data_IF_504871422423
#
_entry.id   IF_504871422423
#
_cell.length_a   1.000
_cell.length_b   1.000
_cell.length_c   1.000
_cell.angle_alpha   90.00
_cell.angle_beta   90.00
_cell.angle_gamma   90.00
#
_symmetry.space_group_name_H-M   'P 1'
#
loop_
_entity.id
_entity.type
_entity.pdbx_description
1 polymer ?
#
# COMPACT_ATOMS: atom_id res chain seq x y z
N UNK A 1 17.92 -17.04 4.36
CA UNK A 1 16.65 -15.63 4.07
C UNK A 1 17.58 -14.55 4.02
N UNK A 2 16.81 -13.92 3.13
CA UNK A 2 17.49 -12.57 2.42
C UNK A 2 17.78 -11.42 3.35
N UNK A 3 18.88 -10.47 3.12
CA UNK A 3 18.95 -9.59 3.97
C UNK A 3 18.02 -8.34 4.13
N UNK A 4 17.44 -8.18 3.47
CA UNK A 4 16.47 -7.31 3.46
C UNK A 4 14.57 -7.23 4.23
N UNK A 5 14.61 -8.74 3.98
CA UNK A 5 13.80 -9.68 4.82
C UNK A 5 13.91 -9.72 6.66
N UNK A 6 15.39 -10.00 6.38
CA UNK A 6 15.75 -10.04 7.91
C UNK A 6 15.74 -8.77 8.30
N UNK A 7 16.07 -7.53 8.13
CA UNK A 7 16.22 -5.76 8.19
C UNK A 7 14.29 -5.85 8.63
N UNK A 8 13.56 -6.18 7.57
CA UNK A 8 12.05 -6.08 7.88
C UNK A 8 11.18 -6.58 8.91
N UNK A 9 11.21 -8.23 9.33
CA UNK A 9 11.42 -8.78 10.44
C UNK A 9 11.94 -8.06 11.65
N UNK A 10 12.64 -7.20 11.73
CA UNK A 10 13.20 -6.92 13.10
C UNK A 10 12.27 -5.52 13.24
N UNK A 11 11.84 -5.21 11.83
CA UNK A 11 11.03 -3.42 12.04
C UNK A 11 11.99 -2.83 11.73
N UNK A 12 13.31 -3.29 10.96
CA UNK A 12 14.19 -1.57 10.62
C UNK A 12 14.29 -1.76 8.98
N UNK A 13 14.58 -0.63 8.49
CA UNK A 13 15.14 -0.09 7.60
C UNK A 13 16.59 -0.87 7.14
N UNK A 14 16.26 -1.52 5.56
CA UNK A 14 18.02 -1.96 5.50
C UNK A 14 19.04 -1.17 5.43
N UNK A 15 20.03 -1.45 6.39
CA UNK A 15 21.71 -0.57 6.72
C UNK A 15 20.83 -0.20 8.04
N UNK A 16 20.35 -0.48 8.56
CA UNK A 16 19.99 0.06 10.05
C UNK A 16 21.27 -0.45 10.83
N UNK A 17 21.53 0.13 11.69
CA UNK A 17 22.89 0.44 12.77
C UNK A 17 22.73 -1.06 13.53
N UNK A 18 24.06 -1.84 14.42
CA UNK A 18 23.89 -2.81 14.72
C UNK A 18 23.53 -2.32 16.44
N UNK A 19 22.81 -0.96 16.79
CA UNK A 19 22.59 -0.68 17.82
C UNK A 19 21.21 -0.70 17.47
N UNK A 20 20.41 -0.68 16.48
CA UNK A 20 19.35 -0.37 16.11
C UNK A 20 18.87 -2.10 16.04
N UNK A 21 19.78 -2.79 15.84
CA UNK A 21 19.64 -4.11 15.64
C UNK A 21 19.45 -4.74 16.95
N UNK A 22 20.36 -4.80 17.68
CA UNK A 22 20.51 -4.92 18.95
C UNK A 22 19.08 -4.74 19.97
N UNK A 23 18.32 -3.27 19.63
CA UNK A 23 17.62 -2.35 20.37
C UNK A 23 16.10 -3.72 19.78
N UNK A 24 15.86 -3.51 18.56
CA UNK A 24 14.80 -3.93 17.75
C UNK A 24 14.89 -5.04 18.48
N UNK A 25 15.72 -6.17 18.31
CA UNK A 25 15.29 -7.43 18.26
C UNK A 25 15.21 -7.70 20.45
N UNK A 26 15.73 -6.96 21.27
CA UNK A 26 15.68 -7.06 22.75
C UNK A 26 13.65 -6.86 23.14
N UNK A 27 13.63 -6.01 22.40
CA UNK A 27 11.86 -5.34 22.40
C UNK A 27 11.14 -6.11 21.63
N UNK A 28 11.49 -6.88 20.67
CA UNK A 28 10.56 -8.17 19.92
C UNK A 28 10.62 -9.64 20.49
N UNK A 29 11.78 -9.75 21.05
CA UNK A 29 11.93 -11.04 21.90
C UNK A 29 11.31 -11.06 23.33
N UNK A 30 10.84 -9.43 23.91
CA UNK A 30 10.09 -9.55 25.44
C UNK A 30 9.24 -9.94 25.13
N UNK A 31 8.43 -9.03 23.54
CA UNK A 31 6.90 -8.80 23.38
C UNK A 31 6.82 -10.59 22.81
N UNK A 32 7.67 -11.36 22.31
CA UNK A 32 7.30 -12.78 21.83
C UNK A 32 7.41 -13.68 22.69
N UNK A 33 8.44 -13.45 23.61
CA UNK A 33 8.71 -14.02 24.81
C UNK A 33 7.99 -15.70 25.09
N UNK A 34 8.38 -17.06 25.05
CA UNK A 34 7.67 -18.09 25.48
C UNK A 34 6.87 -18.26 26.49
N UNK A 35 7.88 -17.60 27.72
CA UNK A 35 7.26 -17.21 29.40
C UNK A 35 6.49 -16.46 29.04
N UNK A 36 6.00 -15.52 28.39
CA UNK A 36 5.16 -14.35 28.67
C UNK A 36 3.99 -15.06 27.67
N UNK A 37 4.12 -15.57 26.21
CA UNK A 37 3.22 -16.31 25.89
C UNK A 37 3.27 -17.71 25.43
N UNK A 38 2.95 -18.67 26.60
CA UNK A 38 3.09 -20.05 26.48
C UNK A 38 2.10 -20.97 25.86
N UNK A 39 1.03 -20.24 25.49
CA UNK A 39 -0.08 -21.25 24.62
C UNK A 39 -0.12 -20.65 22.90
N UNK A 40 0.93 -19.72 22.72
CA UNK A 40 0.35 -19.24 21.68
C UNK A 40 1.74 -19.57 20.34
N UNK A 41 1.44 -20.36 19.66
CA UNK A 41 2.22 -21.28 18.79
C UNK A 41 2.97 -19.97 17.98
N UNK A 42 2.42 -19.11 17.15
CA UNK A 42 2.50 -18.25 16.82
C UNK A 42 3.19 -16.85 16.98
N UNK A 43 3.62 -17.07 18.11
CA UNK A 43 4.30 -15.84 19.03
C UNK A 43 5.92 -16.73 19.49
N UNK A 44 5.67 -18.08 19.00
CA UNK A 44 6.74 -19.11 19.08
C UNK A 44 7.67 -19.26 17.74
N UNK A 45 6.77 -19.14 16.64
CA UNK A 45 7.23 -18.94 15.42
C UNK A 45 7.67 -18.12 14.89
N UNK A 46 7.45 -16.77 15.77
CA UNK A 46 7.72 -15.44 15.45
C UNK A 46 9.27 -15.26 16.20
N UNK A 47 9.04 -16.16 17.33
CA UNK A 47 10.53 -15.49 17.98
C UNK A 47 11.36 -16.55 17.58
N UNK A 48 11.61 -17.77 17.30
CA UNK A 48 12.25 -18.20 16.47
C UNK A 48 12.93 -17.24 14.91
N UNK A 49 12.27 -17.33 14.10
CA UNK A 49 12.43 -16.29 12.92
C UNK A 49 13.01 -14.89 13.28
N UNK A 50 12.86 -14.25 14.34
CA UNK A 50 13.64 -13.21 14.54
C UNK A 50 14.51 -13.89 15.23
N UNK A 51 15.23 -14.36 16.07
CA UNK A 51 16.22 -14.74 16.80
C UNK A 51 17.24 -15.35 15.42
N UNK A 52 16.71 -16.20 14.22
CA UNK A 52 17.38 -16.32 13.36
C UNK A 52 17.68 -15.81 12.87
N UNK A 53 17.12 -14.37 12.22
CA UNK A 53 16.96 -12.74 11.38
C UNK A 53 18.17 -12.20 11.90
N UNK A 54 17.78 -11.87 13.72
CA UNK A 54 19.05 -11.14 14.12
C UNK A 54 20.17 -11.85 14.02
N UNK A 55 20.57 -13.41 14.60
CA UNK A 55 21.68 -14.28 14.24
C UNK A 55 22.33 -13.91 12.58
N UNK A 56 21.79 -13.82 11.67
CA UNK A 56 21.55 -13.51 10.63
C UNK A 56 22.64 -12.28 9.85
N UNK A 57 21.79 -10.90 10.49
CA UNK A 57 22.32 -9.85 10.52
C UNK A 57 23.94 -9.93 11.47
N UNK A 58 24.11 -10.90 12.80
CA UNK A 58 25.42 -10.54 13.26
C UNK A 58 26.33 -10.64 12.48
N UNK A 59 25.93 -11.83 11.76
CA UNK A 59 27.27 -12.37 10.52
C UNK A 59 27.20 -11.25 9.49
N UNK A 60 26.57 -10.42 8.68
CA UNK A 60 26.09 -9.69 8.13
C UNK A 60 27.26 -7.85 8.14
N UNK A 61 26.63 -7.76 9.50
CA UNK A 61 26.78 -6.41 10.16
C UNK A 61 28.26 -6.46 10.93
N UNK A 62 29.29 -6.46 10.78
CA UNK A 62 30.13 -6.32 11.87
C UNK A 62 30.04 -5.59 12.64
N UNK A 63 30.61 -5.58 13.96
CA UNK A 63 29.69 -4.00 14.98
C UNK A 63 30.92 -3.11 15.18
N UNK A 64 31.76 -2.55 14.11
CA UNK A 64 32.44 -1.59 13.54
C UNK A 64 31.72 -0.12 14.03
N UNK A 65 32.55 0.86 15.08
CA UNK A 65 31.60 1.75 15.58
C UNK A 65 31.38 3.01 13.99
N UNK A 66 30.33 2.73 14.00
CA UNK A 66 29.75 3.58 12.36
C UNK A 66 29.17 4.64 13.20
N UNK A 67 29.53 5.82 13.81
CA UNK A 67 28.82 6.93 14.32
C UNK A 67 27.46 7.66 13.49
N UNK A 68 26.51 8.27 13.79
CA UNK A 68 25.16 8.41 13.19
C UNK A 68 25.51 9.59 12.35
N UNK A 69 24.99 9.61 10.96
CA UNK A 69 24.80 10.68 10.13
C UNK A 69 23.84 11.76 10.16
N UNK A 70 24.07 12.80 10.61
CA UNK A 70 23.32 13.98 11.07
C UNK A 70 22.83 14.33 9.65
N UNK A 71 21.69 15.21 9.53
CA UNK A 71 20.38 16.02 10.01
C UNK A 71 19.00 16.35 9.07
N UNK A 72 18.23 16.14 9.62
CA UNK A 72 17.44 17.83 9.60
C UNK A 72 16.04 17.60 10.32
N UNK A 73 16.24 18.88 11.20
CA UNK A 73 14.56 19.38 11.75
C UNK A 73 15.54 20.64 12.62
N UNK A 74 14.92 21.65 13.05
CA UNK A 74 13.87 22.17 13.90
C UNK A 74 12.64 23.21 12.83
N UNK A 75 11.77 23.49 13.47
CA UNK A 75 11.49 23.54 14.48
C UNK A 75 9.11 23.98 14.97
N UNK A 76 9.33 24.26 16.21
CA UNK A 76 8.10 24.54 16.41
C UNK A 76 7.33 25.63 16.79
N UNK A 77 5.82 25.97 16.68
CA UNK A 77 5.03 25.67 17.93
C UNK A 77 3.92 25.61 17.94
N UNK A 78 2.36 25.64 18.74
CA UNK A 78 1.56 25.39 18.66
C UNK A 78 0.15 26.43 18.42
N UNK A 79 -0.63 26.18 17.86
CA UNK A 79 -2.38 26.62 18.54
C UNK A 79 -2.98 28.44 17.90
N UNK A 80 -4.14 27.68 16.61
CA UNK A 80 -4.81 27.59 17.22
C UNK A 80 -5.56 29.28 16.33
N UNK A 81 -7.36 28.22 15.78
CA UNK A 81 -7.49 29.97 15.42
C UNK A 81 -8.45 29.83 13.76
N UNK A 82 -9.37 28.63 13.15
CA UNK A 82 -10.78 28.98 12.51
C UNK A 82 -10.79 29.88 11.19
N UNK A 83 -11.61 29.44 10.55
CA UNK A 83 -12.03 29.77 9.12
C UNK A 83 -11.45 29.64 7.76
N UNK A 84 -11.75 28.65 6.98
CA UNK A 84 -12.66 28.69 5.59
C UNK A 84 -11.84 29.08 4.08
N UNK A 85 -12.07 27.98 3.20
CA UNK A 85 -11.71 28.61 1.93
C UNK A 85 -10.96 29.22 0.96
N UNK A 86 -9.60 27.94 0.87
CA UNK A 86 -9.30 27.80 -1.17
C UNK A 86 -9.21 26.90 -1.50
N UNK A 87 -8.99 26.52 -2.30
CA UNK A 87 -9.23 25.34 -3.48
C UNK A 87 -7.81 24.98 -4.02
N UNK A 88 -7.24 23.38 -4.07
CA UNK A 88 -6.06 22.97 -4.86
C UNK A 88 -6.16 21.34 -4.68
N UNK A 89 -5.67 20.60 -5.64
CA UNK A 89 -5.12 19.32 -5.36
C UNK A 89 -3.74 19.18 -5.43
N UNK A 90 -3.28 17.90 -5.04
CA UNK A 90 -3.07 16.82 -4.72
C UNK A 90 -2.65 15.67 -3.97
N UNK A 91 -3.06 14.94 -3.84
CA UNK A 91 -2.25 13.71 -3.01
C UNK A 91 -1.83 12.82 -1.87
N UNK A 92 -1.85 11.65 -1.88
CA UNK A 92 -1.97 10.76 0.02
C UNK A 92 -0.88 11.68 0.62
N UNK A 93 -0.82 11.28 1.57
CA UNK A 93 -0.87 9.94 2.13
C UNK A 93 -1.92 9.54 4.00
N UNK A 94 -3.00 8.97 3.32
CA UNK A 94 -3.23 7.82 4.42
C UNK A 94 -2.66 7.89 6.32
N UNK A 95 -3.25 8.51 6.65
CA UNK A 95 -3.13 8.81 8.51
C UNK A 95 -3.55 7.51 8.98
N UNK A 96 -3.60 7.68 10.26
CA UNK A 96 -3.90 6.67 11.44
C UNK A 96 -4.54 7.58 12.43
N UNK A 97 -5.42 6.85 13.71
CA UNK A 97 -5.78 7.05 14.45
C UNK A 97 -6.23 6.66 15.39
N UNK A 98 -6.67 6.17 16.83
CA UNK A 98 -7.05 5.19 17.46
C UNK A 98 -7.15 4.88 18.91
N UNK A 99 -7.66 3.68 18.62
CA UNK A 99 -7.91 2.67 19.75
C UNK A 99 -9.08 2.17 20.23
N UNK A 100 -9.91 1.58 21.05
CA UNK A 100 -11.12 1.57 21.95
C UNK A 100 -11.25 0.12 22.95
N UNK A 101 -11.59 0.78 23.93
CA UNK A 101 -11.46 1.97 25.01
C UNK A 101 -10.20 2.13 25.07
N UNK A 102 -9.65 3.44 24.99
CA UNK A 102 -10.14 5.02 24.44
C UNK A 102 -9.04 5.55 23.35
N UNK A 103 -9.28 6.36 22.44
CA UNK A 103 -10.59 6.70 21.59
C UNK A 103 -11.06 5.77 20.16
N UNK A 104 -10.94 6.50 19.19
CA UNK A 104 -11.62 5.66 17.58
C UNK A 104 -10.66 4.59 17.33
N UNK A 105 -10.55 3.30 17.30
CA UNK A 105 -9.83 2.29 16.61
C UNK A 105 -8.48 2.96 15.29
N UNK A 106 -7.82 2.44 15.44
CA UNK A 106 -6.48 2.83 14.53
C UNK A 106 -7.04 2.77 12.87
N UNK A 107 -7.70 3.63 12.67
CA UNK A 107 -8.84 3.62 11.57
C UNK A 107 -8.03 3.57 9.96
N UNK A 108 -7.13 3.31 9.57
CA UNK A 108 -6.39 3.40 8.59
C UNK A 108 -5.19 2.56 8.15
N UNK A 109 -4.79 1.60 9.68
CA UNK A 109 -4.54 -0.15 9.59
C UNK A 109 -5.84 -0.87 9.16
N UNK A 110 -6.54 -0.29 9.71
CA UNK A 110 -8.37 -0.88 9.24
C UNK A 110 -8.42 -0.86 7.92
N UNK A 111 -8.45 0.19 7.44
CA UNK A 111 -8.76 0.53 5.94
C UNK A 111 -7.99 -0.09 5.11
N UNK A 112 -6.47 0.05 5.26
CA UNK A 112 -5.28 -0.99 4.73
C UNK A 112 -5.47 -2.02 4.38
N UNK A 113 -5.85 -2.50 5.80
CA UNK A 113 -5.94 -4.35 5.54
C UNK A 113 -7.40 -4.66 5.15
N UNK A 114 -8.65 -3.72 4.71
CA UNK A 114 -9.55 -3.31 3.60
C UNK A 114 -9.16 -3.76 2.37
N UNK A 115 -8.38 -2.65 1.95
CA UNK A 115 -7.61 -2.37 1.04
C UNK A 115 -7.36 -3.34 0.25
N UNK A 116 -6.01 -3.67 1.19
CA UNK A 116 -5.54 -5.21 0.43
C UNK A 116 -6.23 -6.27 -0.04
N UNK A 117 -7.47 -6.65 0.63
CA UNK A 117 -8.24 -8.01 0.56
C UNK A 117 -9.14 -7.58 -0.50
N UNK A 118 -9.20 -6.40 -0.83
CA UNK A 118 -10.12 -6.26 -1.87
C UNK A 118 -9.52 -5.99 -3.30
N UNK A 119 -8.26 -5.56 -2.91
CA UNK A 119 -7.36 -5.54 -4.35
C UNK A 119 -7.17 -6.72 -4.32
N UNK A 120 -6.69 -7.56 -3.62
CA UNK A 120 -5.98 -9.27 -3.98
C UNK A 120 -8.19 -9.90 -5.11
N UNK A 121 -9.32 -9.56 -4.07
CA UNK A 121 -9.66 -10.07 -4.94
C UNK A 121 -10.00 -9.29 -6.55
N UNK A 122 -10.05 -8.05 -6.68
CA UNK A 122 -10.03 -7.03 -7.81
C UNK A 122 -8.70 -7.85 -8.74
N UNK A 123 -7.54 -8.05 -8.56
CA UNK A 123 -6.83 -8.52 -9.20
C UNK A 123 -6.77 -10.29 -9.25
N UNK A 124 -7.68 -10.58 -8.44
CA UNK A 124 -8.14 -12.42 -9.09
C UNK A 124 -9.43 -12.12 -10.30
N UNK A 125 -10.31 -10.90 -9.86
CA UNK A 125 -11.40 -11.20 -10.82
C UNK A 125 -10.87 -10.62 -11.82
N UNK A 126 -10.10 -9.73 -12.28
CA UNK A 126 -9.02 -9.18 -13.43
C UNK A 126 -8.37 -10.86 -14.53
N UNK A 127 -7.68 -11.10 -13.07
CA UNK A 127 -6.79 -12.55 -13.75
C UNK A 127 -7.98 -13.38 -14.32
N UNK A 128 -9.11 -13.98 -13.51
CA UNK A 128 -10.15 -14.50 -14.62
C UNK A 128 -11.43 -14.10 -15.02
N UNK A 129 -11.04 -13.09 -15.87
CA UNK A 129 -11.50 -12.22 -17.04
C UNK A 129 -12.92 -11.38 -16.61
N UNK A 130 -13.39 -11.84 -15.31
CA UNK A 130 -14.61 -11.42 -14.83
C UNK A 130 -15.01 -9.63 -14.40
N UNK A 131 -14.38 -8.82 -15.66
CA UNK A 131 -14.49 -7.51 -15.40
C UNK A 131 -15.72 -7.00 -15.52
N UNK A 132 -17.14 -7.44 -15.04
CA UNK A 132 -18.15 -6.71 -14.40
C UNK A 132 -18.17 -7.25 -12.79
N UNK A 133 -17.65 -8.35 -12.29
CA UNK A 133 -17.33 -8.18 -11.30
C UNK A 133 -16.12 -7.15 -10.80
N UNK A 134 -14.88 -7.81 -11.20
CA UNK A 134 -13.82 -6.42 -10.69
C UNK A 134 -14.27 -4.95 -10.45
N UNK A 135 -15.14 -4.38 -11.57
CA UNK A 135 -15.79 -3.13 -11.45
C UNK A 135 -16.63 -2.84 -10.95
N UNK A 136 -17.54 -3.88 -10.32
CA UNK A 136 -18.31 -3.29 -9.21
C UNK A 136 -17.74 -3.16 -8.35
N UNK A 137 -16.79 -4.68 -7.80
CA UNK A 137 -15.61 -3.98 -6.54
C UNK A 137 -15.13 -3.14 -6.61
N UNK A 138 -14.67 -2.53 -7.47
CA UNK A 138 -13.46 -1.09 -7.51
C UNK A 138 -14.58 0.33 -7.62
N UNK A 139 -15.73 0.12 -7.98
CA UNK A 139 -16.69 1.52 -7.77
C UNK A 139 -17.21 1.42 -6.26
N UNK A 140 -17.63 -0.20 -5.89
CA UNK A 140 -18.23 -0.36 -4.27
C UNK A 140 -16.91 0.53 -3.19
N UNK A 141 -15.52 -0.34 -3.86
CA UNK A 141 -14.63 0.42 -3.16
C UNK A 141 -14.25 2.07 -3.05
N UNK A 142 -14.68 2.73 -4.45
CA UNK A 142 -14.10 3.96 -4.72
C UNK A 142 -15.44 4.85 -3.87
N UNK A 143 -16.59 4.47 -4.14
CA UNK A 143 -17.91 4.78 -3.33
C UNK A 143 -17.70 4.85 -2.01
N UNK A 144 -16.93 3.81 -1.04
CA UNK A 144 -16.58 3.47 0.12
C UNK A 144 -15.17 4.85 0.43
N UNK A 145 -14.15 4.76 -0.60
CA UNK A 145 -12.92 5.67 -0.16
C UNK A 145 -13.01 6.59 -1.09
N UNK A 146 -13.80 7.82 -1.26
CA UNK A 146 -13.65 8.34 -2.42
C UNK A 146 -12.33 9.65 -2.83
N UNK A 147 -12.11 9.36 -1.54
CA UNK A 147 -10.51 10.42 -1.34
C UNK A 147 -9.01 10.26 -1.73
N UNK A 148 -9.56 8.49 -1.84
CA UNK A 148 -8.31 7.62 -1.90
C UNK A 148 -7.82 7.84 -3.23
N UNK A 149 -6.09 8.25 -3.94
CA UNK A 149 -6.02 8.10 -4.78
C UNK A 149 -5.41 6.89 -5.67
N UNK A 150 -5.23 6.12 -4.67
CA UNK A 150 -4.90 4.15 -5.04
C UNK A 150 -6.36 3.80 -5.55
N UNK A 151 -7.49 3.99 -4.48
CA UNK A 151 -8.49 3.24 -5.12
C UNK A 151 -9.01 3.86 -6.41
N UNK A 152 -8.81 5.41 -6.67
CA UNK A 152 -8.68 5.85 -8.10
C UNK A 152 -8.27 5.10 -8.99
N UNK A 153 -7.15 5.06 -8.65
CA UNK A 153 -6.43 4.75 -9.90
C UNK A 153 -6.68 3.13 -10.18
N UNK A 154 -6.85 1.99 -9.01
CA UNK A 154 -7.30 0.77 -9.29
C UNK A 154 -8.58 0.88 -10.15
N UNK A 155 -9.92 1.89 -10.08
CA UNK A 155 -10.81 1.66 -10.73
C UNK A 155 -10.45 1.85 -12.50
N UNK A 156 -9.47 3.03 -12.41
CA UNK A 156 -8.97 3.41 -13.88
C UNK A 156 -8.29 2.45 -14.68
N UNK A 157 -7.30 1.63 -14.02
CA UNK A 157 -7.12 0.70 -14.30
C UNK A 157 -7.61 -0.43 -14.89
N UNK A 158 -8.93 -0.64 -14.07
CA UNK A 158 -9.90 -1.81 -14.14
C UNK A 158 -10.79 -1.13 -15.42
N UNK A 159 -10.92 0.17 -15.58
CA UNK A 159 -12.01 -0.14 -16.73
C UNK A 159 -10.98 0.30 -18.16
N UNK A 160 -9.50 0.55 -17.84
CA UNK A 160 -8.49 0.85 -19.15
C UNK A 160 -8.28 -1.17 -19.95
N UNK A 161 -8.13 -1.91 -18.81
CA UNK A 161 -8.24 -3.56 -18.70
C UNK A 161 -9.26 -3.67 -19.61
N UNK A 162 -10.60 -3.42 -19.12
CA UNK A 162 -11.91 -4.30 -19.56
C UNK A 162 -11.67 -3.41 -21.18
N UNK A 163 -11.42 -1.89 -21.04
CA UNK A 163 -11.58 -1.64 -22.71
C UNK A 163 -10.53 -2.09 -23.30
N UNK A 164 -9.33 -2.66 -23.05
CA UNK A 164 -8.94 -3.61 -23.99
C UNK A 164 -9.10 -4.81 -24.11
N UNK A 165 -9.94 -5.33 -23.49
CA UNK A 165 -10.72 -6.87 -23.57
C UNK A 165 -11.57 -6.42 -24.73
N UNK A 166 -12.77 -5.26 -24.30
CA UNK A 166 -13.75 -4.94 -25.52
C UNK A 166 -13.22 -4.83 -26.63
N UNK A 167 -11.71 -4.28 -27.00
CA UNK A 167 -11.32 -4.19 -28.09
C UNK A 167 -11.10 -5.70 -28.74
N UNK A 168 -10.71 -6.54 -27.97
CA UNK A 168 -10.35 -8.06 -29.08
C UNK A 168 -11.78 -8.60 -28.92
N UNK A 169 -12.88 -8.55 -28.18
CA UNK A 169 -14.18 -8.65 -28.59
C UNK A 169 -14.92 -7.63 -29.20
N UNK A 170 -14.48 -7.64 -30.15
CA UNK A 170 -14.61 -6.23 -31.52
C UNK A 170 -15.67 -5.80 -31.15
N UNK A 171 -16.03 -4.89 -29.48
CA UNK A 171 -17.24 -4.81 -29.24
C UNK A 171 -16.66 -2.84 -28.83
N UNK A 172 -16.19 -2.56 -30.30
CA UNK A 172 -15.86 -0.93 -30.10
C UNK A 172 -16.29 0.24 -29.63
N UNK A 173 -17.32 0.31 -29.66
CA UNK A 173 -18.42 1.21 -29.05
C UNK A 173 -18.28 1.36 -27.60
N UNK A 174 -18.24 -0.33 -26.97
CA UNK A 174 -18.15 0.07 -25.50
C UNK A 174 -16.56 0.58 -24.69
N UNK A 175 -15.74 -0.41 -25.79
CA UNK A 175 -14.40 -0.21 -25.49
C UNK A 175 -13.86 1.41 -25.42
N UNK A 176 -14.55 2.48 -26.28
CA UNK A 176 -14.17 3.66 -26.37
C UNK A 176 -15.24 4.58 -25.14
N UNK A 177 -16.07 3.99 -24.60
CA UNK A 177 -16.53 4.29 -23.68
C UNK A 177 -15.89 4.36 -22.24
N UNK A 178 -15.20 2.80 -22.04
CA UNK A 178 -14.74 2.60 -20.64
C UNK A 178 -13.69 3.11 -21.06
N UNK A 179 -12.70 3.18 -22.15
CA UNK A 179 -11.19 4.31 -21.92
C UNK A 179 -11.52 5.52 -21.32
N UNK A 180 -12.44 6.19 -22.07
CA UNK A 180 -13.00 7.88 -21.86
C UNK A 180 -13.79 7.87 -20.29
N UNK A 181 -14.01 6.21 -19.44
CA UNK A 181 -14.30 6.27 -18.09
C UNK A 181 -12.81 6.81 -17.37
N UNK A 182 -12.04 5.20 -17.86
CA UNK A 182 -10.44 5.43 -17.06
C UNK A 182 -10.06 7.09 -17.10
N UNK A 183 -9.53 8.03 -18.41
CA UNK A 183 -8.87 8.95 -18.38
C UNK A 183 -9.96 9.96 -17.86
N UNK A 184 -11.36 10.05 -17.40
CA UNK A 184 -12.16 10.83 -16.65
C UNK A 184 -11.98 10.32 -14.74
N UNK A 185 -11.64 8.61 -14.46
CA UNK A 185 -11.51 8.07 -13.37
C UNK A 185 -10.27 9.07 -12.48
N UNK A 186 -8.91 8.78 -13.03
CA UNK A 186 -7.55 8.90 -13.08
C UNK A 186 -7.07 10.23 -13.80
N UNK A 187 -7.28 11.32 -13.92
CA UNK A 187 -6.55 12.60 -15.25
C UNK A 187 -5.44 13.09 -14.49
N UNK A 188 -4.79 12.67 -13.67
CA UNK A 188 -3.66 13.22 -13.22
C UNK A 188 -2.27 12.29 -13.28
N UNK A 189 -2.73 10.53 -14.03
CA UNK A 189 -1.88 10.12 -14.10
C UNK A 189 -0.83 9.81 -15.50
N UNK A 190 -0.13 10.31 -15.50
CA UNK A 190 0.37 9.94 -17.20
C UNK A 190 0.49 8.80 -17.84
N UNK A 191 1.31 7.71 -16.78
CA UNK A 191 1.46 6.34 -17.51
C UNK A 191 -0.03 5.81 -17.99
N UNK A 192 -1.13 6.05 -17.19
CA UNK A 192 -2.29 5.84 -17.43
C UNK A 192 -2.94 6.43 -18.70
N UNK A 193 -2.93 7.53 -18.91
CA UNK A 193 -3.12 8.35 -20.19
C UNK A 193 -2.52 7.74 -21.12
N UNK A 194 -1.19 7.63 -20.81
CA UNK A 194 -0.30 7.01 -22.30
C UNK A 194 -0.71 5.61 -22.66
N UNK A 195 -1.10 5.14 -21.75
CA UNK A 195 -1.94 3.41 -22.38
C UNK A 195 -3.04 3.94 -22.41
N UNK A 196 -3.76 4.29 -22.48
CA UNK A 196 -5.38 4.19 -22.68
C UNK A 196 -5.14 5.26 -24.00
N UNK A 197 -4.29 6.22 -24.70
CA UNK A 197 -3.97 6.68 -25.93
C UNK A 197 -3.21 5.75 -26.52
N UNK A 198 -2.97 4.53 -26.39
CA UNK A 198 -2.47 3.84 -27.26
C UNK A 198 -3.80 3.07 -27.74
N UNK A 199 -4.74 2.70 -26.26
CA UNK A 199 -5.53 1.90 -26.67
C UNK A 199 -6.78 2.17 -27.60
N UNK A 200 -6.57 3.82 -27.18
CA UNK A 200 -7.61 4.62 -28.82
C UNK A 200 -6.89 4.47 -29.92
N UNK A 201 -5.44 4.73 -29.86
CA UNK A 201 -4.68 4.39 -31.77
C UNK A 201 -5.04 3.26 -32.02
N UNK A 202 -4.94 2.24 -31.24
CA UNK A 202 -5.58 0.57 -31.79
C UNK A 202 -7.13 0.52 -31.71
N UNK A 203 -7.59 1.42 -31.24
CA UNK A 203 -8.86 1.15 -31.31
C UNK A 203 -9.82 2.23 -33.32
N UNK A 204 -8.97 3.06 -33.56
CA UNK A 204 -8.97 3.96 -34.41
C UNK A 204 -8.11 3.28 -35.35
N UNK A 205 -7.58 2.17 -35.47
CA UNK A 205 -6.68 1.30 -36.55
C UNK A 205 -7.70 0.18 -37.07
N UNK A 206 -8.90 0.23 -36.04
CA UNK A 206 -9.41 -0.85 -36.73
C UNK A 206 -10.98 -0.78 -37.18
N UNK A 207 -11.03 0.89 -37.15
CA UNK A 207 -12.27 1.06 -37.74
C UNK A 207 -12.32 1.62 -38.96
#
# INVERSE_FOLDING_TARGET
MDLGDCYRLLGLRSGASFADIKASYRRLAQQYHPDINPSDKKAQDKFIALTEAYRFLLTVVPPEDTAPKSKQSPASSSENIKATHSEKAPTATVTDEKSAPSKPPNIIEIEQRLKWKTYEQLQRFLRERRFPQAIALAEALAARLPKDPEVRQWQAIAYQIWGRALINENQLLKARVYLKKALKTDPHNKALWEEVQRDFQKLEQIF
#
